data_IF_093078662858
#
_entry.id   IF_093078662858
#
_cell.length_a   1.000
_cell.length_b   1.000
_cell.length_c   1.000
_cell.angle_alpha   90.00
_cell.angle_beta   90.00
_cell.angle_gamma   90.00
#
_symmetry.space_group_name_H-M   'P 1'
#
loop_
_entity.id
_entity.type
_entity.pdbx_description
1 polymer ?
#
# COMPACT_ATOMS: atom_id res chain seq x y z
N UNK A 1 -18.46 15.96 -0.33
CA UNK A 1 -19.61 16.02 1.10
C UNK A 1 -19.37 14.60 1.61
N UNK A 2 -20.21 13.55 0.94
CA UNK A 2 -20.44 12.38 1.34
C UNK A 2 -19.40 11.49 1.88
N UNK A 3 -18.17 11.64 1.63
CA UNK A 3 -17.10 10.79 2.20
C UNK A 3 -16.54 11.41 3.68
N UNK A 4 -16.63 13.07 3.70
CA UNK A 4 -16.26 13.59 5.23
C UNK A 4 -17.77 13.35 6.11
N UNK A 5 -19.09 13.07 5.54
CA UNK A 5 -20.11 12.12 6.37
C UNK A 5 -20.06 11.36 6.73
N UNK A 6 -19.42 10.45 5.70
CA UNK A 6 -19.73 8.98 6.29
C UNK A 6 -18.29 8.91 7.21
N UNK A 7 -17.23 9.71 7.40
CA UNK A 7 -16.22 9.81 8.08
C UNK A 7 -16.61 10.28 9.70
N UNK A 8 -17.18 11.19 9.62
CA UNK A 8 -17.67 11.89 10.89
C UNK A 8 -18.63 10.68 11.27
N UNK A 9 -19.61 10.07 10.68
CA UNK A 9 -20.17 9.24 11.29
C UNK A 9 -19.59 7.72 11.78
N UNK A 10 -18.44 7.60 10.75
CA UNK A 10 -17.81 6.18 11.17
C UNK A 10 -16.92 6.60 12.99
N UNK A 11 -16.46 8.15 12.91
CA UNK A 11 -16.16 8.79 14.27
C UNK A 11 -16.49 8.78 15.56
N UNK A 12 -18.11 8.69 15.25
CA UNK A 12 -18.83 8.61 16.10
C UNK A 12 -19.21 7.17 16.68
N UNK A 13 -19.66 6.51 15.50
CA UNK A 13 -19.83 4.84 16.05
C UNK A 13 -18.77 4.44 17.05
N UNK A 14 -17.60 4.60 16.63
CA UNK A 14 -16.07 4.18 17.34
C UNK A 14 -15.98 4.68 18.38
N UNK A 15 -16.56 6.19 18.98
CA UNK A 15 -16.36 6.73 19.75
C UNK A 15 -17.57 5.99 20.67
N UNK A 16 -18.53 5.65 20.43
CA UNK A 16 -19.58 5.12 21.09
C UNK A 16 -19.98 3.67 21.13
N UNK A 17 -19.18 3.27 20.71
CA UNK A 17 -19.11 1.58 20.67
C UNK A 17 -17.80 1.15 21.48
N UNK A 18 -18.20 -0.42 22.56
CA UNK A 18 -16.74 -0.12 22.94
C UNK A 18 -15.27 -0.61 22.25
N UNK A 19 -14.38 -0.43 23.10
CA UNK A 19 -13.17 -0.55 22.72
C UNK A 19 -13.07 -1.75 21.76
N UNK A 20 -13.89 -2.93 22.34
CA UNK A 20 -14.16 -4.13 21.63
C UNK A 20 -14.18 -4.02 20.37
N UNK A 21 -14.20 -5.15 19.07
CA UNK A 21 -14.39 -5.47 18.34
C UNK A 21 -15.38 -4.45 17.26
N UNK A 22 -15.99 -3.92 17.92
CA UNK A 22 -17.22 -3.15 17.21
C UNK A 22 -16.45 -1.75 17.22
N UNK A 23 -15.81 -0.82 18.32
CA UNK A 23 -15.22 0.17 18.17
C UNK A 23 -13.93 -0.26 17.19
N UNK A 24 -13.31 -0.82 17.63
CA UNK A 24 -11.93 -1.04 16.61
C UNK A 24 -12.31 -1.25 15.16
N UNK A 25 -13.41 -1.46 14.56
CA UNK A 25 -13.81 -2.49 13.05
C UNK A 25 -14.38 -0.87 12.56
N UNK A 26 -15.22 0.33 13.35
CA UNK A 26 -15.55 1.59 13.38
C UNK A 26 -14.28 2.86 13.01
N UNK A 27 -13.19 2.51 13.61
CA UNK A 27 -12.05 3.30 13.76
C UNK A 27 -11.41 3.01 12.50
N UNK A 28 -10.99 1.97 12.09
CA UNK A 28 -10.28 0.94 10.59
C UNK A 28 -11.01 1.64 9.54
N UNK A 29 -12.14 1.83 9.62
CA UNK A 29 -13.74 2.61 8.51
C UNK A 29 -12.96 3.92 8.79
N UNK A 30 -12.74 4.41 9.24
CA UNK A 30 -12.40 5.84 9.59
C UNK A 30 -11.23 5.60 9.10
N UNK A 31 -10.34 5.38 9.59
CA UNK A 31 -8.78 5.33 8.96
C UNK A 31 -8.97 5.48 7.23
N UNK A 32 -9.29 4.64 6.91
CA UNK A 32 -9.59 4.24 5.66
C UNK A 32 -10.48 5.38 4.69
N UNK A 33 -11.27 6.04 5.16
CA UNK A 33 -12.33 7.26 4.84
C UNK A 33 -11.26 8.31 4.80
N UNK A 34 -10.20 8.56 5.72
CA UNK A 34 -9.46 9.21 5.65
C UNK A 34 -7.93 9.52 4.98
N UNK A 35 -7.76 8.49 4.35
CA UNK A 35 -6.89 8.11 3.80
C UNK A 35 -7.49 8.54 2.24
N UNK A 36 -8.62 7.69 1.86
CA UNK A 36 -9.12 8.40 0.49
C UNK A 36 -9.35 9.67 0.60
N UNK A 37 -10.06 10.88 1.41
CA UNK A 37 -10.13 12.00 1.61
C UNK A 37 -9.18 13.25 0.95
N UNK A 38 -8.00 12.17 1.84
CA UNK A 38 -6.62 12.84 1.48
C UNK A 38 -6.15 13.06 -0.11
N UNK A 39 -6.17 11.66 -0.60
CA UNK A 39 -5.88 10.98 -1.84
C UNK A 39 -6.54 12.03 -2.60
N UNK A 40 -7.96 12.23 -2.37
CA UNK A 40 -9.01 12.52 -3.47
C UNK A 40 -8.33 14.22 -3.33
N UNK A 41 -8.48 14.80 -2.38
CA UNK A 41 -8.07 16.20 -2.48
C UNK A 41 -7.31 16.54 -2.33
N UNK A 42 -5.90 16.24 -3.07
CA UNK A 42 -4.35 16.08 -3.10
C UNK A 42 -4.30 17.83 -3.24
N UNK A 43 -5.35 17.94 -4.61
CA UNK A 43 -5.00 19.00 -5.11
C UNK A 43 -5.00 20.80 -4.11
N UNK A 44 -6.12 20.22 -3.87
CA UNK A 44 -7.13 21.26 -2.52
C UNK A 44 -6.24 21.64 -1.56
N UNK A 45 -5.85 20.65 -0.78
CA UNK A 45 -4.77 20.52 0.14
C UNK A 45 -3.48 20.94 -0.09
N UNK A 46 -2.89 21.05 -1.17
CA UNK A 46 -1.69 21.40 -1.69
C UNK A 46 -1.76 22.99 -1.62
N UNK A 47 -2.48 23.63 -1.79
CA UNK A 47 -3.23 24.92 -1.63
C UNK A 47 -2.66 25.91 -2.45
N UNK A 48 -2.55 25.37 -3.80
CA UNK A 48 -1.70 26.17 -5.10
C UNK A 48 -2.73 26.18 -6.46
N UNK A 49 -2.42 26.91 -7.08
CA UNK A 49 -3.41 27.26 -8.17
C UNK A 49 -2.84 25.62 -9.14
N UNK A 50 -3.44 24.89 -9.78
CA UNK A 50 -3.22 24.25 -10.85
C UNK A 50 -2.02 24.68 -12.12
N UNK A 51 -1.02 24.02 -11.53
CA UNK A 51 0.23 24.24 -12.92
C UNK A 51 1.25 25.29 -12.02
N UNK A 52 1.50 25.45 -10.94
CA UNK A 52 1.90 25.83 -10.12
C UNK A 52 3.46 24.61 -10.05
N UNK A 53 4.51 25.01 -9.51
CA UNK A 53 5.93 24.38 -9.73
C UNK A 53 5.57 23.47 -8.86
N UNK A 54 5.57 21.67 -9.15
CA UNK A 54 5.75 20.67 -8.68
C UNK A 54 6.28 20.62 -7.04
N UNK A 55 7.70 21.15 -7.14
CA UNK A 55 8.50 21.47 -5.72
C UNK A 55 7.61 22.14 -4.73
N UNK A 56 7.24 23.29 -4.95
CA UNK A 56 6.36 23.85 -4.33
C UNK A 56 5.42 23.22 -3.55
N UNK A 57 4.27 22.08 -4.49
CA UNK A 57 3.43 22.04 -3.71
C UNK A 57 4.03 20.70 -2.91
N UNK A 58 5.23 19.60 -3.55
CA UNK A 58 5.67 18.57 -2.37
C UNK A 58 6.39 19.40 -1.18
N UNK A 59 6.66 21.04 -0.95
CA UNK A 59 6.87 21.38 0.29
C UNK A 59 5.97 21.70 0.95
N UNK A 60 4.78 22.10 0.58
CA UNK A 60 3.74 22.34 0.84
C UNK A 60 3.10 21.31 2.03
N UNK A 61 3.17 20.26 1.12
CA UNK A 61 2.57 18.77 1.57
C UNK A 61 3.36 18.14 2.34
N UNK A 62 5.00 18.41 2.06
CA UNK A 62 5.84 17.66 3.10
C UNK A 62 6.15 18.30 4.49
N UNK A 63 5.19 19.49 4.41
CA UNK A 63 5.14 20.35 5.55
C UNK A 63 4.28 20.04 6.28
N UNK A 64 3.08 19.28 6.31
CA UNK A 64 2.22 18.16 7.13
C UNK A 64 2.71 17.18 8.05
N UNK A 65 1.58 16.90 8.69
CA UNK A 65 1.99 15.43 9.68
C UNK A 65 2.43 14.20 8.70
N UNK A 66 3.64 13.67 8.69
CA UNK A 66 4.07 12.35 7.51
C UNK A 66 3.02 11.51 7.48
N UNK A 67 1.97 11.39 8.34
CA UNK A 67 1.18 10.75 7.89
C UNK A 67 -0.10 10.67 6.60
N UNK A 68 -0.61 12.04 6.92
CA UNK A 68 -1.05 12.87 6.14
C UNK A 68 -0.44 13.33 4.59
N UNK A 69 1.02 13.82 4.74
CA UNK A 69 1.68 14.08 3.83
C UNK A 69 1.74 13.07 2.86
N UNK A 70 1.75 11.63 2.88
CA UNK A 70 2.21 10.27 2.35
C UNK A 70 0.94 10.45 1.42
N UNK A 71 -0.67 10.17 1.88
CA UNK A 71 -1.68 10.23 1.00
C UNK A 71 -1.96 11.59 0.24
N UNK A 72 -1.58 12.52 0.50
CA UNK A 72 -1.83 13.79 -0.10
C UNK A 72 -1.04 13.99 -1.05
N UNK A 73 0.38 13.20 -1.03
CA UNK A 73 1.66 13.43 -2.02
C UNK A 73 1.44 12.01 -3.11
N UNK A 74 0.55 11.10 -2.76
CA UNK A 74 -0.09 9.97 -3.29
C UNK A 74 -1.03 10.87 -4.53
N UNK A 75 -2.01 11.13 -3.92
CA UNK A 75 -3.53 12.02 -4.78
C UNK A 75 -2.59 12.98 -5.53
N UNK A 76 -1.34 13.63 -5.54
CA UNK A 76 -0.86 14.63 -6.19
C UNK A 76 -0.44 13.87 -7.26
N UNK A 77 0.79 12.74 -6.93
CA UNK A 77 0.87 11.87 -8.21
C UNK A 77 -0.08 11.13 -9.11
N UNK A 78 -1.39 11.29 -8.65
CA UNK A 78 -2.29 10.79 -9.57
C UNK A 78 -2.77 11.52 -10.54
N UNK A 79 -2.98 12.71 -9.99
CA UNK A 79 -3.63 14.08 -10.64
C UNK A 79 -2.58 13.97 -11.44
N UNK A 80 -1.48 14.67 -11.55
CA UNK A 80 -0.03 15.23 -12.88
C UNK A 80 -0.27 14.53 -13.57
N UNK A 81 -0.45 12.70 -13.19
CA UNK A 81 -0.20 11.64 -13.94
C UNK A 81 1.39 11.93 -15.44
N UNK A 82 1.25 12.17 -16.11
CA UNK A 82 2.45 12.00 -17.02
C UNK A 82 3.10 13.61 -17.02
N UNK A 83 2.59 14.42 -16.26
CA UNK A 83 3.24 15.94 -16.08
C UNK A 83 4.14 15.77 -15.35
N UNK A 84 4.28 14.51 -14.75
CA UNK A 84 5.52 14.14 -13.51
C UNK A 84 7.05 13.89 -14.31
N UNK A 85 6.30 13.85 -15.55
CA UNK A 85 7.89 13.06 -16.72
C UNK A 85 9.14 13.75 -17.15
N UNK A 86 9.54 15.13 -16.35
CA UNK A 86 10.24 16.03 -17.01
C UNK A 86 11.00 15.81 -15.90
N UNK A 87 10.45 15.98 -14.28
CA UNK A 87 11.27 16.57 -12.97
C UNK A 87 11.45 15.89 -11.93
N UNK A 88 11.26 14.48 -11.92
CA UNK A 88 11.88 13.29 -11.30
C UNK A 88 13.16 13.63 -10.36
N UNK A 89 14.34 14.27 -11.50
CA UNK A 89 15.61 14.42 -10.95
C UNK A 89 15.92 15.26 -9.52
N UNK A 90 14.97 16.48 -9.15
CA UNK A 90 14.99 16.92 -8.17
C UNK A 90 14.10 16.81 -7.03
N UNK A 91 13.43 15.98 -7.06
CA UNK A 91 11.96 15.44 -6.24
C UNK A 91 12.51 15.33 -4.68
N UNK A 92 12.39 15.35 -3.76
CA UNK A 92 12.44 15.39 -2.48
C UNK A 92 12.00 14.31 -1.97
N UNK A 93 13.15 13.11 -1.44
CA UNK A 93 13.11 11.82 -1.07
C UNK A 93 11.81 11.14 -0.48
N UNK A 94 11.49 12.42 0.70
CA UNK A 94 10.14 11.63 0.93
C UNK A 94 8.58 11.36 0.37
N UNK A 95 8.85 12.78 -0.43
CA UNK A 95 7.73 12.32 -1.72
C UNK A 95 7.83 11.22 -2.62
N UNK A 96 8.88 10.82 -2.80
CA UNK A 96 8.94 9.66 -4.21
C UNK A 96 7.89 8.23 -4.20
N UNK A 97 7.98 7.62 -3.30
CA UNK A 97 7.25 6.55 -2.95
C UNK A 97 5.54 6.89 -3.42
N UNK A 98 5.41 7.63 -2.67
CA UNK A 98 3.72 8.25 -2.70
C UNK A 98 3.64 8.82 -4.35
N UNK A 99 4.74 9.94 -4.37
CA UNK A 99 4.05 10.23 -6.07
C UNK A 99 4.22 9.41 -6.63
N UNK A 100 5.20 8.25 -7.12
CA UNK A 100 5.06 7.65 -7.83
C UNK A 100 4.13 6.28 -7.80
N UNK A 101 3.76 6.27 -6.34
CA UNK A 101 2.54 5.16 -6.40
C UNK A 101 1.30 5.88 -7.11
N UNK A 102 1.26 7.60 -6.85
CA UNK A 102 0.00 7.97 -7.64
C UNK A 102 0.20 7.85 -9.12
N UNK A 103 1.05 8.04 -9.49
CA UNK A 103 1.48 8.20 -10.71
C UNK A 103 1.29 6.64 -11.95
N UNK A 104 2.06 5.43 -10.82
CA UNK A 104 1.57 4.14 -11.13
C UNK A 104 -0.16 4.39 -11.21
N UNK A 105 -1.14 4.44 -10.24
CA UNK A 105 -2.16 4.24 -10.26
C UNK A 105 -2.81 4.81 -11.64
N UNK A 106 -2.32 5.50 -12.04
CA UNK A 106 -2.89 7.02 -13.07
C UNK A 106 -2.77 6.03 -14.23
N UNK A 107 -1.04 5.69 -14.72
CA UNK A 107 -1.57 4.50 -15.88
C UNK A 107 -1.90 3.27 -15.73
N UNK A 108 -2.22 2.51 -14.45
CA UNK A 108 -3.27 1.45 -14.13
C UNK A 108 -3.86 1.51 -14.96
N UNK A 109 -4.74 2.32 -14.25
CA UNK A 109 -5.90 2.63 -15.14
C UNK A 109 -6.34 3.01 -16.40
N UNK A 110 -5.30 3.91 -17.24
CA UNK A 110 -5.20 3.84 -18.80
C UNK A 110 -4.91 2.63 -18.79
N UNK A 111 -3.97 1.60 -18.68
CA UNK A 111 -3.58 0.46 -19.68
C UNK A 111 -5.08 -0.71 -19.32
N UNK A 112 -5.30 -0.56 -18.05
CA UNK A 112 -6.73 -1.68 -18.07
C UNK A 112 -7.75 -1.33 -18.98
N UNK A 113 -8.19 -0.18 -19.00
CA UNK A 113 -8.98 0.42 -19.98
C UNK A 113 -8.75 -0.34 -21.31
N UNK A 114 -7.37 0.10 -21.93
CA UNK A 114 -7.18 -0.35 -22.79
C UNK A 114 -6.92 -1.81 -23.30
N UNK A 115 -6.47 -2.72 -22.21
CA UNK A 115 -6.68 -3.84 -22.44
C UNK A 115 -8.01 -4.90 -22.49
N UNK A 116 -8.92 -4.00 -21.66
CA UNK A 116 -10.36 -4.16 -21.57
C UNK A 116 -11.06 -4.50 -22.64
N UNK A 117 -10.78 -4.10 -23.55
CA UNK A 117 -11.18 -3.62 -25.23
C UNK A 117 -10.19 -3.93 -26.22
N UNK A 118 -9.26 -5.09 -25.56
CA UNK A 118 -8.32 -5.40 -26.88
C UNK A 118 -8.29 -6.91 -27.24
N UNK A 119 -7.97 -7.48 -28.14
CA UNK A 119 -7.32 -8.71 -28.44
C UNK A 119 -6.31 -9.06 -27.41
N UNK A 120 -6.38 -10.54 -27.10
CA UNK A 120 -5.39 -10.98 -26.18
C UNK A 120 -3.87 -11.11 -26.63
N UNK A 121 -3.61 -10.48 -27.62
CA UNK A 121 -2.30 -10.58 -28.51
C UNK A 121 -1.60 -8.56 -28.30
N UNK A 122 -2.65 -7.99 -28.59
CA UNK A 122 -2.80 -7.08 -28.01
C UNK A 122 -2.58 -6.32 -26.62
N UNK A 123 -3.33 -7.19 -26.00
CA UNK A 123 -3.58 -6.99 -24.47
C UNK A 123 -1.93 -7.44 -24.17
N UNK A 124 -1.16 -7.82 -24.18
CA UNK A 124 0.20 -8.10 -24.40
C UNK A 124 1.02 -6.97 -24.45
N UNK A 125 0.96 -6.45 -25.71
CA UNK A 125 1.57 -5.26 -25.84
C UNK A 125 1.64 -4.10 -24.96
N UNK A 126 -0.15 -3.63 -24.92
CA UNK A 126 -0.35 -2.90 -24.25
C UNK A 126 0.21 -3.18 -22.84
N UNK A 127 0.58 -4.11 -21.92
CA UNK A 127 1.07 -4.40 -20.66
C UNK A 127 2.68 -3.93 -21.28
N UNK A 128 3.08 -4.46 -21.74
CA UNK A 128 4.85 -4.04 -22.09
C UNK A 128 4.57 -2.91 -22.50
N UNK A 129 4.13 -2.10 -23.26
CA UNK A 129 4.24 -0.46 -23.36
C UNK A 129 3.69 0.24 -21.53
N UNK A 130 3.09 -0.19 -21.04
CA UNK A 130 3.28 -0.09 -19.39
C UNK A 130 4.06 0.11 -18.74
N UNK A 131 4.63 -1.37 -18.85
CA UNK A 131 6.16 -1.39 -17.87
C UNK A 131 7.32 -0.71 -18.26
N UNK A 132 7.20 -0.29 -19.47
CA UNK A 132 7.83 0.72 -20.68
C UNK A 132 8.14 1.86 -19.58
N UNK A 133 6.66 2.48 -20.14
CA UNK A 133 6.55 3.59 -19.97
C UNK A 133 6.80 3.66 -17.92
N UNK A 134 6.33 2.85 -16.71
CA UNK A 134 6.87 2.84 -15.73
C UNK A 134 8.19 3.06 -15.52
N UNK A 135 8.88 2.40 -16.39
CA UNK A 135 10.46 2.70 -16.11
C UNK A 135 10.86 3.73 -16.34
N UNK A 136 10.37 4.42 -17.64
CA UNK A 136 11.13 5.37 -18.17
C UNK A 136 10.68 6.77 -16.96
N UNK A 137 9.54 6.60 -16.37
CA UNK A 137 8.89 7.83 -15.62
C UNK A 137 9.70 7.57 -14.06
N UNK A 138 10.14 6.22 -13.93
CA UNK A 138 10.78 6.03 -12.65
C UNK A 138 11.65 6.88 -12.69
N UNK A 139 12.28 7.36 -11.14
CA UNK A 139 13.36 7.77 -10.33
C UNK A 139 13.96 6.09 -10.21
N UNK A 140 15.31 6.23 -10.60
CA UNK A 140 15.79 4.87 -10.08
C UNK A 140 15.51 3.90 -8.58
N UNK A 141 14.98 3.11 -8.68
CA UNK A 141 14.67 2.69 -7.50
C UNK A 141 13.08 2.45 -7.05
N UNK A 142 12.53 3.69 -7.98
CA UNK A 142 10.79 3.57 -7.47
C UNK A 142 9.77 2.86 -8.70
N UNK A 143 10.33 2.03 -9.51
CA UNK A 143 9.91 1.60 -10.49
C UNK A 143 8.55 0.40 -10.00
N UNK A 144 8.81 0.15 -8.89
CA UNK A 144 8.49 -1.06 -8.02
C UNK A 144 6.82 -0.77 -7.74
N UNK A 145 7.28 0.84 -7.18
CA UNK A 145 6.21 1.54 -7.00
C UNK A 145 5.13 1.96 -7.88
N UNK A 146 5.45 1.83 -9.00
CA UNK A 146 4.28 1.94 -10.38
C UNK A 146 3.96 0.94 -10.85
N UNK A 147 4.79 -0.30 -10.67
CA UNK A 147 3.99 -1.63 -11.57
C UNK A 147 3.28 -2.12 -10.59
N UNK A 148 3.70 -2.03 -9.71
CA UNK A 148 2.96 -2.97 -8.03
C UNK A 148 0.83 -2.25 -8.79
N UNK A 149 0.60 -0.79 -9.06
CA UNK A 149 -0.25 -0.64 -8.97
C UNK A 149 -1.27 -1.36 -9.95
N UNK A 150 -0.94 -1.78 -10.88
CA UNK A 150 -1.78 -2.40 -12.11
C UNK A 150 -2.64 -3.72 -10.98
N UNK A 151 -2.20 -4.25 -9.71
CA UNK A 151 -2.63 -5.09 -9.01
C UNK A 151 -3.80 -4.27 -8.28
N UNK A 152 -3.67 -3.21 -7.91
CA UNK A 152 -4.49 -2.66 -6.86
C UNK A 152 -5.75 -1.84 -7.97
N UNK A 153 -5.14 -1.13 -8.98
CA UNK A 153 -6.32 -0.84 -9.87
C UNK A 153 -7.02 -1.97 -10.18
N UNK A 154 -6.16 -2.98 -10.36
CA UNK A 154 -7.17 -4.08 -10.95
C UNK A 154 -7.95 -4.86 -9.92
N UNK A 155 -7.57 -5.29 -8.67
CA UNK A 155 -8.74 -5.69 -7.64
C UNK A 155 -9.90 -4.78 -7.54
N UNK A 156 -9.35 -3.15 -7.86
CA UNK A 156 -10.66 -2.14 -7.54
C UNK A 156 -11.51 -1.96 -8.16
N UNK A 157 -11.25 -2.14 -9.62
CA UNK A 157 -12.05 -1.99 -11.06
C UNK A 157 -12.67 -3.05 -11.39
N UNK A 158 -11.67 -3.80 -11.80
CA UNK A 158 -12.12 -4.96 -12.24
C UNK A 158 -11.51 -6.51 -11.70
N UNK A 159 -11.88 -6.73 -10.39
CA UNK A 159 -11.93 -8.36 -9.85
C UNK A 159 -11.95 -9.93 -10.88
N UNK A 160 -13.07 -9.64 -12.08
CA UNK A 160 -13.18 -10.31 -12.50
C UNK A 160 -12.08 -11.26 -13.76
N UNK A 161 -11.40 -10.11 -14.11
CA UNK A 161 -9.80 -10.56 -14.71
C UNK A 161 -8.83 -10.75 -14.34
N UNK A 162 -8.50 -10.52 -12.99
CA UNK A 162 -7.03 -11.04 -12.25
C UNK A 162 -6.50 -12.42 -12.38
N UNK A 163 -7.14 -13.32 -12.89
CA UNK A 163 -6.89 -14.94 -13.32
C UNK A 163 -6.15 -14.34 -15.10
N UNK A 164 -6.95 -13.68 -15.91
CA UNK A 164 -6.28 -13.16 -16.96
C UNK A 164 -5.06 -12.22 -16.79
N UNK A 165 -4.79 -11.43 -16.08
CA UNK A 165 -4.17 -10.36 -15.94
C UNK A 165 -2.74 -11.31 -15.35
N UNK A 166 -2.85 -12.14 -14.20
CA UNK A 166 -1.90 -12.94 -13.43
C UNK A 166 -0.97 -13.49 -14.71
N UNK A 167 -1.56 -14.42 -16.38
CA UNK A 167 -1.08 -14.71 -17.22
C UNK A 167 -0.18 -13.73 -18.07
N UNK A 168 -0.72 -12.77 -18.11
CA UNK A 168 -0.34 -12.07 -19.20
C UNK A 168 0.99 -10.77 -18.33
N UNK A 169 1.15 -10.81 -17.26
CA UNK A 169 2.14 -10.31 -16.02
C UNK A 169 3.12 -11.79 -16.29
N UNK A 170 2.87 -12.82 -16.20
CA UNK A 170 4.22 -13.90 -16.21
C UNK A 170 4.22 -14.00 -17.54
N UNK A 171 3.97 -13.62 -18.44
CA UNK A 171 4.31 -13.92 -20.08
C UNK A 171 5.31 -12.74 -19.92
N UNK A 172 5.29 -11.57 -19.85
CA UNK A 172 5.86 -10.45 -19.55
C UNK A 172 6.93 -10.16 -18.89
N UNK A 173 7.04 -10.76 -17.17
CA UNK A 173 7.90 -10.15 -16.49
C UNK A 173 7.79 -10.93 -15.78
N UNK A 174 8.30 -12.51 -15.34
CA UNK A 174 7.67 -13.04 -13.79
C UNK A 174 7.94 -11.85 -12.81
N UNK A 175 8.48 -10.95 -12.71
CA UNK A 175 9.05 -10.45 -11.32
C UNK A 175 7.31 -9.42 -11.27
N UNK A 176 7.01 -8.67 -12.56
CA UNK A 176 5.63 -8.07 -13.02
C UNK A 176 4.61 -8.83 -11.90
N UNK A 177 4.52 -10.30 -12.50
CA UNK A 177 3.85 -10.96 -11.62
C UNK A 177 3.71 -10.97 -9.86
N UNK A 178 4.86 -11.16 -9.36
CA UNK A 178 5.01 -10.93 -8.10
C UNK A 178 4.49 -9.77 -7.76
N UNK A 179 4.85 -7.96 -8.25
CA UNK A 179 4.52 -6.92 -7.95
C UNK A 179 2.55 -6.76 -8.42
N UNK A 180 2.17 -7.33 -9.16
CA UNK A 180 0.77 -7.45 -9.07
C UNK A 180 0.00 -8.07 -8.50
N UNK A 181 0.24 -9.21 -7.15
CA UNK A 181 -0.20 -9.55 -6.17
C UNK A 181 0.27 -9.19 -5.17
N UNK A 182 1.34 -8.52 -5.11
CA UNK A 182 1.11 -7.47 -4.04
C UNK A 182 0.12 -6.17 -3.84
N UNK A 183 0.24 -5.98 -5.33
CA UNK A 183 -0.96 -4.73 -5.42
C UNK A 183 -2.23 -5.35 -4.98
N UNK A 184 -2.71 -6.23 -5.93
CA UNK A 184 -3.85 -6.65 -5.61
C UNK A 184 -4.32 -7.04 -3.99
N UNK A 185 -3.20 -7.37 -2.84
CA UNK A 185 -3.03 -7.61 -1.63
C UNK A 185 -3.69 -6.24 -1.13
N UNK A 186 -2.98 -5.29 -1.50
CA UNK A 186 -3.43 -3.94 -0.98
C UNK A 186 -4.69 -3.46 -1.87
N UNK A 187 -5.15 -3.63 -2.87
CA UNK A 187 -6.33 -3.39 -3.17
C UNK A 187 -7.50 -4.03 -2.36
N UNK A 188 -7.27 -5.63 -1.95
CA UNK A 188 -7.89 -6.43 -0.87
C UNK A 188 -8.38 -5.32 0.18
N UNK A 189 -7.76 -4.62 0.67
CA UNK A 189 -7.64 -3.79 1.79
C UNK A 189 -8.41 -2.66 1.58
N UNK A 190 -9.03 -2.27 0.70
CA UNK A 190 -9.75 -0.96 0.31
C UNK A 190 -10.79 -1.66 -0.62
N UNK A 191 -10.72 -2.91 -1.24
CA UNK A 191 -12.04 -2.58 -1.63
C UNK A 191 -13.73 -2.73 -1.04
N UNK A 192 -14.81 -2.44 -1.47
CA UNK A 192 -15.79 -1.54 -0.96
C UNK A 192 -16.35 -2.81 0.06
N UNK A 193 -16.14 -4.34 -0.04
CA UNK A 193 -17.16 -5.24 0.91
C UNK A 193 -16.11 -5.41 1.99
N UNK A 194 -14.58 -4.99 2.00
CA UNK A 194 -13.84 -5.36 2.71
C UNK A 194 -13.85 -4.07 3.89
N UNK A 195 -14.41 -2.73 3.41
CA UNK A 195 -14.92 -1.57 4.55
C UNK A 195 -16.00 -1.79 4.97
N UNK A 196 -16.71 -2.52 5.26
CA UNK A 196 -17.93 -3.43 6.17
C UNK A 196 -17.24 -3.74 7.05
N UNK A 197 -17.72 -2.79 8.33
CA UNK A 197 -17.42 -3.28 9.67
C UNK A 197 -18.02 -4.77 10.56
N UNK A 198 -18.53 -5.53 9.33
CA UNK A 198 -19.04 -6.75 9.40
C UNK A 198 -18.51 -8.08 9.66
N UNK A 199 -18.50 -8.90 10.91
CA UNK A 199 -17.85 -10.04 11.17
C UNK A 199 -17.11 -9.53 11.66
N UNK A 200 -15.38 -10.46 11.19
CA UNK A 200 -14.09 -10.25 11.56
C UNK A 200 -13.36 -9.47 11.25
N UNK A 201 -12.69 -8.48 11.98
CA UNK A 201 -11.80 -7.49 11.61
C UNK A 201 -10.74 -7.94 10.47
N UNK A 202 -10.85 -7.74 8.70
CA UNK A 202 -9.98 -7.91 7.84
C UNK A 202 -10.46 -9.59 7.10
N UNK A 203 -11.17 -10.52 7.90
CA UNK A 203 -11.15 -11.46 7.20
C UNK A 203 -11.33 -12.32 6.43
N UNK A 204 -12.57 -11.27 5.80
CA UNK A 204 -12.62 -11.35 3.94
C UNK A 204 -11.68 -10.86 2.98
N UNK A 205 -10.63 -9.88 3.47
CA UNK A 205 -9.82 -9.56 2.95
C UNK A 205 -8.63 -10.72 2.93
N UNK A 206 -8.74 -11.12 3.70
CA UNK A 206 -7.61 -12.39 4.31
C UNK A 206 -7.88 -13.61 3.12
N UNK A 207 -9.54 -14.12 3.05
CA UNK A 207 -9.91 -15.16 2.33
C UNK A 207 -9.61 -14.69 1.17
N UNK A 208 -9.67 -13.67 0.74
CA UNK A 208 -9.81 -13.30 -0.95
C UNK A 208 -7.98 -13.48 -1.24
N UNK A 209 -6.81 -13.16 -0.06
CA UNK A 209 -5.95 -12.81 -0.61
C UNK A 209 -5.48 -14.20 -0.24
N UNK A 210 -5.83 -15.31 0.11
CA UNK A 210 -5.93 -16.94 0.41
C UNK A 210 -5.96 -17.42 -1.26
N UNK A 211 -7.15 -17.12 -1.46
CA UNK A 211 -7.77 -17.51 -2.73
C UNK A 211 -6.81 -17.38 -4.15
N UNK A 212 -5.81 -16.61 -3.89
CA UNK A 212 -4.97 -16.05 -5.12
C UNK A 212 -4.68 -17.94 -5.39
N UNK A 213 -3.80 -18.02 -6.75
CA UNK A 213 -4.13 -18.88 -7.83
C UNK A 213 -2.80 -19.67 -7.57
N UNK A 214 -1.50 -19.24 -7.30
CA UNK A 214 -0.28 -19.52 -6.59
C UNK A 214 -0.15 -19.16 -5.19
N UNK A 215 1.37 -20.78 -4.82
CA UNK A 215 1.91 -19.95 -3.80
C UNK A 215 1.87 -18.66 -3.42
N UNK A 216 3.45 -18.16 -4.20
CA UNK A 216 3.46 -17.50 -4.61
C UNK A 216 2.78 -15.84 -4.79
N UNK A 217 1.82 -16.14 -5.35
CA UNK A 217 0.56 -15.10 -5.75
C UNK A 217 -0.01 -14.81 -4.24
N UNK A 218 0.01 -15.84 -3.76
CA UNK A 218 -0.93 -15.59 -2.16
C UNK A 218 0.00 -15.27 -1.36
N UNK A 219 1.53 -15.22 -1.13
CA UNK A 219 2.49 -14.72 -0.20
C UNK A 219 2.74 -13.24 -0.60
N UNK A 220 2.52 -12.69 -1.35
CA UNK A 220 2.79 -11.63 -2.26
C UNK A 220 1.39 -10.88 -1.82
N UNK A 221 0.21 -11.81 -1.91
CA UNK A 221 -0.91 -10.93 -1.89
C UNK A 221 -1.52 -10.60 -0.02
N UNK A 222 -1.11 -11.17 0.58
CA UNK A 222 -0.66 -11.19 1.56
C UNK A 222 0.19 -10.54 2.47
N UNK A 223 1.25 -9.96 1.73
CA UNK A 223 2.10 -9.42 2.08
C UNK A 223 1.54 -7.54 1.36
N UNK A 224 1.12 -7.77 0.75
CA UNK A 224 0.15 -6.30 0.01
C UNK A 224 -0.56 -5.91 1.58
N UNK A 225 -1.51 -7.25 1.54
CA UNK A 225 -2.67 -6.76 2.84
C UNK A 225 -1.99 -6.29 3.92
N UNK A 226 -1.13 -7.08 4.53
CA UNK A 226 0.10 -6.09 5.48
C UNK A 226 0.39 -5.00 5.72
N UNK A 227 0.92 -4.53 4.20
CA UNK A 227 1.11 -3.43 4.13
C UNK A 227 0.33 -2.34 4.36
N UNK A 228 -1.22 -2.67 3.70
CA UNK A 228 -2.47 -1.37 3.55
C UNK A 228 -2.39 -1.43 4.83
N UNK A 229 -3.09 -2.39 5.46
CA UNK A 229 -3.43 -2.86 6.77
C UNK A 229 -2.29 -1.95 8.16
N UNK A 230 -1.07 -2.10 7.88
CA UNK A 230 0.16 -1.44 8.73
C UNK A 230 -0.18 0.73 8.42
N UNK A 231 0.30 0.68 7.26
CA UNK A 231 0.31 2.07 6.47
C UNK A 231 -0.98 2.65 7.35
N UNK A 232 -2.34 2.22 6.73
CA UNK A 232 -3.37 3.22 7.12
C UNK A 232 -4.08 3.40 8.77
N UNK A 233 -3.47 2.18 9.14
CA UNK A 233 -3.89 2.28 11.02
C UNK A 233 -2.93 2.60 12.07
N UNK A 234 -1.47 3.17 11.20
CA UNK A 234 -0.30 3.58 11.80
C UNK A 234 -0.40 4.46 13.09
N UNK A 235 -0.97 5.38 13.23
CA UNK A 235 -1.82 6.03 14.19
C UNK A 235 -2.64 5.00 15.21
N UNK A 236 -2.84 4.09 15.19
CA UNK A 236 -4.33 3.39 15.79
C UNK A 236 -3.54 1.90 15.59
N UNK A 237 -2.32 1.57 16.26
CA UNK A 237 -1.94 0.49 16.44
C UNK A 237 -3.20 -1.02 16.85
N UNK A 238 -3.71 -0.82 17.57
CA UNK A 238 -4.57 -1.64 18.32
C UNK A 238 -5.84 -2.17 17.09
N UNK A 239 -5.68 -1.44 15.43
CA UNK A 239 -6.27 -2.01 14.84
C UNK A 239 -5.46 -3.44 14.03
N UNK A 240 -4.29 -3.20 14.30
CA UNK A 240 -3.30 -3.80 13.35
C UNK A 240 -3.67 -5.07 14.56
N UNK A 241 -3.80 -5.06 15.83
CA UNK A 241 -3.34 -5.75 16.97
C UNK A 241 -4.70 -6.68 16.82
N UNK A 242 -5.67 -6.21 16.44
CA UNK A 242 -6.74 -7.11 16.89
C UNK A 242 -7.15 -7.55 15.38
N UNK A 243 -6.43 -7.33 14.23
CA UNK A 243 -6.06 -8.31 12.88
C UNK A 243 -5.40 -9.42 13.27
N UNK A 244 -4.01 -9.48 13.83
CA UNK A 244 -3.33 -10.58 14.39
C UNK A 244 -4.03 -11.22 15.55
N UNK A 245 -4.27 -10.73 16.47
CA UNK A 245 -5.00 -11.69 17.10
C UNK A 245 -6.24 -12.48 16.29
N UNK A 246 -6.75 -11.80 15.78
CA UNK A 246 -8.37 -12.50 14.96
C UNK A 246 -7.66 -13.83 13.72
N UNK A 247 -6.72 -13.19 13.36
CA UNK A 247 -6.04 -14.24 12.13
C UNK A 247 -5.26 -14.72 11.99
N UNK A 248 -4.64 -14.91 13.25
CA UNK A 248 -3.49 -15.63 13.12
C UNK A 248 -3.05 -17.08 13.13
N UNK A 249 -4.44 -17.76 13.29
CA UNK A 249 -4.51 -19.38 13.11
C UNK A 249 -4.64 -19.44 11.43
N UNK A 250 -5.32 -18.27 11.08
CA UNK A 250 -5.18 -18.60 9.39
C UNK A 250 -4.06 -18.41 8.74
N UNK A 251 -3.19 -17.72 9.30
CA UNK A 251 -1.88 -16.77 8.51
C UNK A 251 -0.95 -18.34 8.22
N UNK A 252 -1.17 -19.24 9.42
CA UNK A 252 -0.03 -20.50 9.22
C UNK A 252 1.36 -19.78 8.34
N UNK A 253 1.58 -20.47 7.52
CA UNK A 253 3.19 -20.40 6.66
C UNK A 253 3.44 -19.21 5.99
N UNK A 254 2.09 -17.90 6.06
CA UNK A 254 2.10 -17.05 5.22
C UNK A 254 2.11 -16.01 6.37
N UNK A 255 2.98 -16.35 7.76
CA UNK A 255 2.93 -15.10 8.95
C UNK A 255 3.91 -14.21 8.70
N UNK A 256 5.34 -14.72 7.54
CA UNK A 256 6.55 -14.30 7.68
C UNK A 256 6.18 -13.54 6.31
N UNK A 257 4.82 -13.24 5.29
CA UNK A 257 4.75 -12.69 4.20
C UNK A 257 3.85 -11.20 4.70
N UNK A 258 3.31 -11.63 5.74
CA UNK A 258 2.23 -10.55 6.51
C UNK A 258 3.23 -9.35 6.93
N UNK A 259 4.69 -10.13 8.03
CA UNK A 259 5.44 -8.89 8.66
C UNK A 259 5.81 -8.14 7.74
N UNK A 260 6.62 -9.01 6.49
CA UNK A 260 7.21 -8.16 5.35
C UNK A 260 6.53 -7.01 5.23
N UNK A 261 5.54 -7.78 4.80
CA UNK A 261 4.33 -6.19 3.96
C UNK A 261 4.48 -5.38 5.50
N UNK A 262 3.92 -5.47 6.50
CA UNK A 262 4.22 -4.44 7.51
C UNK A 262 5.35 -3.91 8.01
N UNK A 263 6.41 -4.58 7.40
CA UNK A 263 7.78 -3.92 7.48
C UNK A 263 8.27 -2.55 6.58
N UNK A 264 7.35 -3.56 5.15
CA UNK A 264 7.35 -2.11 4.11
C UNK A 264 6.68 -0.98 4.15
N UNK A 265 5.51 -1.49 4.79
CA UNK A 265 4.88 -0.32 5.55
C UNK A 265 5.62 0.73 5.78
N UNK A 266 6.21 0.70 7.38
CA UNK A 266 6.89 1.63 8.17
C UNK A 266 7.94 2.02 7.71
N UNK A 267 8.22 1.13 6.74
CA UNK A 267 9.56 2.21 6.20
C UNK A 267 9.11 3.14 4.67
N UNK A 268 7.67 2.92 4.11
CA UNK A 268 7.41 4.13 3.29
C UNK A 268 7.16 5.15 4.04
N UNK A 269 6.40 4.37 5.54
CA UNK A 269 5.85 5.87 6.28
C UNK A 269 7.66 7.12 6.81
N UNK A 270 8.75 5.88 7.33
CA UNK A 270 9.99 6.64 7.51
C UNK A 270 10.25 7.30 6.82
N UNK A 271 10.70 7.26 5.11
CA UNK A 271 11.12 7.90 4.10
C UNK A 271 9.78 8.63 4.05
N UNK A 272 9.08 9.11 4.33
CA UNK A 272 7.79 10.42 3.92
C UNK A 272 8.05 10.91 5.24
N UNK A 273 8.54 10.29 6.59
CA UNK A 273 8.45 11.49 7.44
C UNK A 273 10.13 11.72 7.93
N UNK A 274 10.82 11.40 7.26
CA UNK A 274 12.58 11.48 7.25
C UNK A 274 12.75 10.69 8.04
N UNK A 275 14.34 10.77 7.99
CA UNK A 275 15.23 9.51 8.88
C UNK A 275 14.98 9.61 9.84
N UNK A 276 15.19 10.93 10.76
CA UNK A 276 15.26 10.82 12.07
C UNK A 276 13.60 10.76 13.26
N UNK A 277 12.63 10.33 11.98
CA UNK A 277 11.20 10.06 12.70
C UNK A 277 11.41 8.54 13.05
N UNK A 278 10.98 8.60 14.56
CA UNK A 278 10.69 7.11 14.77
C UNK A 278 8.99 6.55 14.39
N UNK A 279 8.85 5.52 13.82
CA UNK A 279 7.40 5.06 13.77
C UNK A 279 6.94 4.48 15.48
N UNK A 280 6.90 6.00 16.21
CA UNK A 280 6.55 5.92 17.63
C UNK A 280 5.43 5.16 18.45
N UNK A 281 3.90 5.52 17.51
CA UNK A 281 3.03 4.71 17.82
C UNK A 281 2.64 3.84 18.01
N UNK A 282 3.52 3.42 16.46
CA UNK A 282 3.55 1.86 16.15
C UNK A 282 4.23 0.64 17.17
N UNK A 283 5.69 1.45 17.16
CA UNK A 283 6.68 0.38 18.10
C UNK A 283 6.73 0.92 19.49
N UNK A 284 5.99 1.41 20.27
CA UNK A 284 5.70 2.21 21.80
C UNK A 284 4.59 1.24 21.96
N UNK A 285 3.32 0.60 20.55
CA UNK A 285 2.17 -0.07 21.69
C UNK A 285 2.42 -1.04 22.23
N UNK A 286 1.73 -1.14 23.76
CA UNK A 286 2.03 -2.57 24.67
C UNK A 286 0.62 -3.28 24.15
N UNK A 287 0.88 -4.04 23.50
CA UNK A 287 -0.17 -5.18 22.90
C UNK A 287 -0.42 -5.96 23.99
N UNK A 288 -1.61 -6.54 24.26
CA UNK A 288 -2.19 -7.33 24.77
C UNK A 288 -1.18 -8.76 25.54
N UNK A 289 -1.35 -9.23 26.62
CA UNK A 289 -0.37 -10.67 26.59
C UNK A 289 -0.58 -11.79 25.37
N UNK A 290 -2.05 -12.20 25.02
CA UNK A 290 -2.07 -12.80 24.13
C UNK A 290 -1.44 -12.45 22.28
N UNK A 291 -1.19 -10.76 22.46
CA UNK A 291 -0.91 -10.97 20.74
C UNK A 291 0.47 -10.68 21.38
N UNK A 292 1.60 -10.38 22.77
CA UNK A 292 2.67 -10.23 22.38
C UNK A 292 3.32 -10.77 21.66
N UNK A 293 3.50 -12.00 21.74
CA UNK A 293 4.19 -12.20 20.76
C UNK A 293 4.42 -12.51 19.39
N UNK A 294 2.97 -12.28 18.54
CA UNK A 294 2.89 -11.94 17.04
C UNK A 294 3.33 -10.39 16.89
N UNK A 295 3.12 -9.61 17.93
CA UNK A 295 2.93 -8.29 17.91
C UNK A 295 5.16 -8.00 17.71
N UNK A 296 6.04 -8.82 18.21
CA UNK A 296 7.15 -8.74 18.50
C UNK A 296 7.49 -9.67 16.84
N UNK A 297 6.87 -10.54 16.67
CA UNK A 297 7.40 -11.11 15.35
C UNK A 297 7.02 -10.80 13.97
N UNK A 298 5.83 -9.84 14.18
CA UNK A 298 4.90 -9.45 12.70
C UNK A 298 5.15 -7.82 12.59
N UNK A 299 5.63 -7.57 13.55
CA UNK A 299 5.58 -5.86 13.85
C UNK A 299 7.14 -5.18 14.19
N UNK A 300 7.57 -5.96 15.20
CA UNK A 300 8.89 -4.89 15.91
C UNK A 300 10.43 -5.78 14.93
N UNK A 301 10.47 -6.92 15.22
CA UNK A 301 11.39 -7.86 13.99
C UNK A 301 11.17 -7.67 12.76
N UNK A 302 10.15 -7.57 12.35
CA UNK A 302 9.75 -7.17 10.96
C UNK A 302 10.72 -5.89 10.49
N UNK A 303 10.32 -5.21 11.55
CA UNK A 303 10.74 -3.80 10.99
C UNK A 303 12.23 -3.49 11.34
N UNK A 304 12.51 -4.17 12.53
CA UNK A 304 13.71 -4.41 12.67
C UNK A 304 14.49 -4.74 11.53
N UNK A 305 14.67 -5.57 10.90
CA UNK A 305 14.93 -6.52 9.89
C UNK A 305 14.68 -5.40 8.74
N UNK A 306 13.89 -5.24 8.47
CA UNK A 306 13.19 -4.04 6.94
C UNK A 306 14.61 -3.15 7.06
N UNK A 307 14.33 -2.36 8.21
CA UNK A 307 15.52 -1.24 8.31
C UNK A 307 16.82 -1.69 8.08
N UNK A 308 17.31 -2.81 8.27
CA UNK A 308 18.74 -3.43 7.90
C UNK A 308 18.96 -3.25 6.71
N UNK A 309 17.64 -3.99 5.82
CA UNK A 309 17.71 -4.30 4.09
C UNK A 309 17.55 -2.84 3.78
N UNK A 310 16.87 -1.99 4.05
CA UNK A 310 16.67 -0.94 3.42
C UNK A 310 17.81 0.31 3.70
N UNK A 311 18.90 0.03 4.49
CA UNK A 311 20.03 0.64 5.01
C UNK A 311 21.24 -0.08 3.40
N UNK A 312 20.97 -0.89 3.10
CA UNK A 312 21.58 -2.00 2.53
C UNK A 312 21.03 -1.61 0.95
N UNK A 313 19.92 -1.45 0.89
CA UNK A 313 19.13 -0.92 -0.77
C UNK A 313 19.47 0.51 -0.80
N UNK A 314 19.50 1.37 0.16
CA UNK A 314 19.81 2.97 0.22
C UNK A 314 21.52 3.11 -0.38
N UNK A 315 21.79 2.49 0.72
CA UNK A 315 23.25 2.38 -0.07
C UNK A 315 24.32 2.04 -1.38
N UNK A 316 23.31 0.99 -1.90
CA UNK A 316 23.28 0.97 -3.20
C UNK A 316 22.37 1.85 -4.35
N UNK A 317 21.87 2.97 -3.61
CA UNK A 317 21.12 3.82 -4.22
C UNK A 317 19.76 3.51 -5.17
N UNK A 318 19.31 2.27 -4.50
CA UNK A 318 17.94 1.74 -4.80
C UNK A 318 16.89 1.81 -3.28
N UNK A 319 15.84 2.31 -3.67
CA UNK A 319 14.72 2.18 -2.72
C UNK A 319 13.69 1.54 -2.84
N UNK A 320 13.60 0.56 -3.92
CA UNK A 320 12.35 -0.20 -4.95
C UNK A 320 11.92 -1.44 -4.65
N UNK A 321 13.18 -2.26 -3.98
CA UNK A 321 13.19 -3.70 -3.42
C UNK A 321 12.62 -3.84 -2.59
N UNK A 322 11.11 -3.18 -2.42
CA UNK A 322 10.93 -3.36 -1.11
C UNK A 322 8.77 -3.37 -1.43
N UNK A 323 8.80 -4.00 -2.37
CA UNK A 323 7.01 -4.15 -2.94
C UNK A 323 6.77 -5.84 -3.20
N UNK A 324 8.02 -6.67 -3.25
CA UNK A 324 8.05 -7.68 -3.33
C UNK A 324 8.22 -8.45 -2.11
N UNK A 325 7.53 -10.12 -1.60
CA UNK A 325 7.76 -10.87 -0.82
C UNK A 325 9.17 -11.60 -1.11
N UNK A 326 9.68 -11.19 -0.23
CA UNK A 326 10.99 -12.94 -0.42
C UNK A 326 11.18 -13.02 1.18
N UNK A 327 10.70 -14.63 0.96
CA UNK A 327 11.20 -15.24 2.00
C UNK A 327 12.16 -15.12 2.73
N UNK A 328 12.04 -15.27 4.14
CA UNK A 328 13.73 -15.01 5.03
C UNK A 328 14.46 -16.28 4.49
N UNK A 329 15.25 -16.40 4.31
CA UNK A 329 16.10 -17.27 4.44
C UNK A 329 15.69 -18.31 5.82
N UNK A 330 15.43 -19.84 5.57
CA UNK A 330 15.37 -20.26 6.98
C UNK A 330 16.21 -20.20 8.02
N UNK A 331 16.72 -19.83 8.86
CA UNK A 331 17.48 -19.85 9.81
C UNK A 331 17.71 -21.45 9.98
N UNK A 332 18.67 -21.66 9.45
CA UNK A 332 18.94 -23.19 9.74
C UNK A 332 19.56 -23.20 11.11
N UNK A 333 18.47 -23.80 11.76
CA UNK A 333 18.54 -23.99 13.44
C UNK A 333 19.76 -25.54 13.54
#
# INVERSE_FOLDING_TARGET
MALAALRGSAGVLAAALPAQAGGLAWREVGNRLEAFDLFRRAEAVAGLPAGAPLGERLARILARDPWSALFVAEGLGYAEGLRLGGSAGTLPAGALIPLHTGLGLHLAEAVLAEIAVSSPAAAGKALEHFVGRCRALSRAGCEEALLEQLGLAARALDARHLGALDRLCAAVDRSLCELFWHGVGRGLYFAPMNLLPWGEPGARALDEALEAPHALARANAVAGLGWALALVNFRHPSVLESFLLGQAHRLGDLEDALAQGIAMAALTWWQAAGREARPGELLAHAPAPRAARLWERCVRAAWKAGLAQLGQELAAGRCGGMFRYRPRAAEVA
#
